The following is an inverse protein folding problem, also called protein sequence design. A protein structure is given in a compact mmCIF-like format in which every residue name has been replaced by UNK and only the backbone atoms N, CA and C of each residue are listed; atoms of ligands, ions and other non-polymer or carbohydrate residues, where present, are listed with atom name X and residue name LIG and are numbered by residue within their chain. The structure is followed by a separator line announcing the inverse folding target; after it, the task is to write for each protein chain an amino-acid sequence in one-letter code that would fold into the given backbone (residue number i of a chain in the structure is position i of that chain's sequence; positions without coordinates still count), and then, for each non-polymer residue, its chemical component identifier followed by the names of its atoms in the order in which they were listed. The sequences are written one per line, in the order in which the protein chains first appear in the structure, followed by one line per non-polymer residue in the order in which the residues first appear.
data_IF_630142472423
#
_entry.id   IF_630142472423
#
_cell.length_a   1.000
_cell.length_b   1.000
_cell.length_c   1.000
_cell.angle_alpha   90.00
_cell.angle_beta   90.00
_cell.angle_gamma   90.00
#
_symmetry.space_group_name_H-M   'P 1'
#
loop_
_entity.id
_entity.type
_entity.pdbx_description
1 polymer ?
#
# COMPACT_ATOMS: atom_id res chain seq x y z
N UNK A 1 -49.39 -37.64 5.05
CA UNK A 1 -48.87 -38.13 6.75
C UNK A 1 -47.55 -38.19 6.66
N UNK A 2 -46.92 -37.23 7.34
CA UNK A 2 -46.57 -36.70 8.20
C UNK A 2 -45.53 -37.90 8.49
N UNK A 3 -43.92 -37.43 8.73
CA UNK A 3 -43.18 -38.53 9.09
C UNK A 3 -41.74 -37.44 9.19
N UNK A 4 -41.88 -36.46 10.22
CA UNK A 4 -40.44 -35.17 10.47
C UNK A 4 -39.32 -36.96 10.99
N UNK A 5 -38.20 -36.57 10.25
CA UNK A 5 -36.86 -36.37 10.92
C UNK A 5 -35.80 -35.64 10.57
N UNK A 6 -34.80 -34.84 11.78
CA UNK A 6 -34.21 -33.92 11.33
C UNK A 6 -33.13 -34.24 11.17
N UNK A 7 -32.14 -32.82 10.57
CA UNK A 7 -31.16 -32.99 10.69
C UNK A 7 -29.91 -31.96 10.48
N UNK A 8 -29.70 -31.63 11.86
CA UNK A 8 -29.17 -29.90 12.41
C UNK A 8 -28.12 -29.34 11.48
N UNK A 9 -29.34 -28.52 11.27
CA UNK A 9 -27.87 -26.82 10.65
C UNK A 9 -27.12 -26.38 11.85
N UNK A 10 -26.18 -26.29 12.01
CA UNK A 10 -25.38 -25.88 13.17
C UNK A 10 -25.46 -24.00 13.17
N UNK A 11 -26.15 -23.53 14.33
CA UNK A 11 -26.39 -22.36 14.55
C UNK A 11 -24.83 -21.92 14.92
N UNK A 12 -24.13 -20.99 14.34
CA UNK A 12 -22.90 -20.42 15.42
C UNK A 12 -23.41 -18.42 15.29
N UNK A 13 -24.04 -18.71 16.56
CA UNK A 13 -24.16 -17.00 17.29
C UNK A 13 -23.25 -16.30 17.34
N UNK A 14 -22.61 -15.31 16.50
CA UNK A 14 -21.83 -14.32 16.53
C UNK A 14 -22.71 -12.76 15.75
N UNK A 15 -23.64 -12.42 16.50
CA UNK A 15 -24.08 -10.91 16.34
C UNK A 15 -25.30 -11.27 15.08
N UNK A 16 -26.47 -11.25 15.84
CA UNK A 16 -27.98 -10.59 14.92
C UNK A 16 -28.09 -11.09 13.59
N UNK A 17 -27.78 -11.82 12.74
CA UNK A 17 -27.20 -12.01 11.40
C UNK A 17 -27.62 -13.40 10.84
N UNK A 18 -28.79 -13.72 10.72
CA UNK A 18 -29.13 -14.71 10.45
C UNK A 18 -29.32 -14.87 8.47
N UNK A 19 -28.24 -15.12 7.58
CA UNK A 19 -27.68 -15.26 6.21
C UNK A 19 -28.43 -16.79 5.95
N UNK A 20 -29.68 -16.55 5.50
CA UNK A 20 -29.79 -17.74 4.39
C UNK A 20 -29.39 -17.41 2.84
N UNK A 21 -28.82 -18.71 2.40
CA UNK A 21 -28.28 -18.85 0.58
C UNK A 21 -29.23 -19.59 0.28
N UNK A 22 -30.03 -19.06 -0.85
CA UNK A 22 -30.46 -19.50 -1.57
C UNK A 22 -29.84 -20.40 -3.03
N UNK A 23 -29.70 -21.60 -3.33
CA UNK A 23 -28.37 -21.97 -4.28
C UNK A 23 -28.90 -21.38 -5.65
N UNK A 24 -30.39 -21.12 -6.05
CA UNK A 24 -31.06 -20.52 -7.05
C UNK A 24 -31.05 -19.33 -7.75
N UNK A 25 -30.67 -18.49 -7.12
CA UNK A 25 -30.44 -16.64 -8.26
C UNK A 25 -29.77 -15.94 -6.79
N UNK A 26 -29.12 -15.95 -7.44
CA UNK A 26 -27.41 -15.04 -6.28
C UNK A 26 -28.69 -13.12 -6.02
N UNK A 27 -29.70 -13.45 -5.44
CA UNK A 27 -30.06 -12.31 -4.92
C UNK A 27 -29.83 -12.24 -2.93
N UNK A 28 -29.25 -11.29 -2.40
CA UNK A 28 -29.66 -11.03 -1.02
C UNK A 28 -30.49 -10.60 -0.97
N UNK A 29 -31.45 -11.20 0.17
CA UNK A 29 -32.65 -10.17 0.78
C UNK A 29 -32.67 -9.77 2.15
N UNK A 30 -32.56 -8.69 2.54
CA UNK A 30 -32.66 -8.04 4.24
C UNK A 30 -34.08 -7.89 4.38
N UNK A 31 -34.37 -8.94 5.62
CA UNK A 31 -35.51 -8.76 6.18
C UNK A 31 -35.66 -7.66 7.30
N UNK A 32 -36.37 -6.66 7.20
CA UNK A 32 -36.62 -5.64 8.29
C UNK A 32 -37.57 -5.78 8.83
N UNK A 33 -38.27 -5.66 10.04
CA UNK A 33 -39.52 -6.30 10.91
C UNK A 33 -40.57 -5.76 10.42
N UNK A 34 -41.91 -6.53 9.74
CA UNK A 34 -42.87 -5.72 10.15
C UNK A 34 -43.30 -4.50 9.07
N UNK A 35 -43.16 -4.61 7.48
CA UNK A 35 -44.13 -4.05 6.86
C UNK A 35 -44.01 -4.34 5.40
N UNK A 36 -44.77 -5.17 4.26
CA UNK A 36 -44.99 -5.15 3.45
C UNK A 36 -44.30 -5.33 2.15
N UNK A 37 -44.19 -6.47 1.46
CA UNK A 37 -42.86 -6.43 0.32
C UNK A 37 -43.18 -5.59 -0.78
N UNK A 38 -42.34 -4.52 -1.40
CA UNK A 38 -42.47 -3.91 -2.79
C UNK A 38 -41.63 -4.21 -3.54
N UNK A 39 -41.96 -4.26 -4.60
CA UNK A 39 -40.59 -5.10 -6.18
C UNK A 39 -40.43 -3.37 -6.39
N UNK A 40 -38.63 -3.65 -6.63
CA UNK A 40 -38.08 -2.64 -6.85
C UNK A 40 -38.09 -2.90 -8.29
N UNK A 41 -38.30 -1.69 -9.13
CA UNK A 41 -38.06 -1.12 -10.24
C UNK A 41 -36.68 -0.36 -10.28
N UNK A 42 -36.04 -1.10 -11.38
CA UNK A 42 -34.64 -0.81 -11.37
C UNK A 42 -34.50 1.13 -11.89
N UNK A 43 -34.06 1.68 -10.78
CA UNK A 43 -33.29 3.35 -11.64
C UNK A 43 -32.95 3.48 -10.16
N UNK A 44 -31.54 3.56 -10.14
CA UNK A 44 -30.71 4.19 -9.60
C UNK A 44 -30.73 5.24 -8.30
N UNK A 45 -30.17 4.21 -7.01
CA UNK A 45 -29.93 4.60 -5.70
C UNK A 45 -28.92 3.57 -5.16
N UNK A 46 -27.51 3.32 -5.46
CA UNK A 46 -26.66 2.94 -4.35
C UNK A 46 -26.53 3.50 -3.46
N UNK A 47 -26.54 2.71 -1.84
CA UNK A 47 -26.60 3.24 -0.71
C UNK A 47 -25.40 4.33 -0.83
N UNK A 48 -26.22 5.40 0.15
CA UNK A 48 -25.37 6.20 1.33
C UNK A 48 -24.27 5.24 2.20
N UNK A 49 -23.10 5.03 2.43
CA UNK A 49 -22.43 4.25 3.37
C UNK A 49 -20.91 4.31 3.05
N UNK A 50 -20.71 5.60 3.71
CA UNK A 50 -19.11 5.32 3.74
C UNK A 50 -18.26 6.02 3.24
N UNK A 51 -17.90 7.62 2.95
CA UNK A 51 -17.53 8.78 3.31
C UNK A 51 -17.22 8.64 4.77
N UNK A 52 -16.19 7.89 5.01
CA UNK A 52 -15.67 8.63 6.04
C UNK A 52 -15.15 9.88 6.46
N UNK A 53 -15.77 10.79 7.54
CA UNK A 53 -14.80 12.16 7.22
C UNK A 53 -13.39 12.34 7.58
N UNK A 54 -12.53 12.46 6.78
CA UNK A 54 -11.58 12.21 7.21
C UNK A 54 -10.98 13.38 8.01
N UNK A 55 -11.13 13.64 9.42
CA UNK A 55 -10.62 14.56 9.96
C UNK A 55 -9.20 15.74 9.21
N UNK A 56 -9.91 16.77 9.11
CA UNK A 56 -8.77 17.83 8.86
C UNK A 56 -7.46 17.20 8.66
N UNK A 57 -7.36 16.60 10.07
CA UNK A 57 -6.00 16.42 11.01
C UNK A 57 -5.33 15.09 9.88
N UNK A 58 -6.46 13.98 9.46
CA UNK A 58 -6.02 13.12 8.71
C UNK A 58 -5.57 13.55 7.16
N UNK A 59 -5.60 14.77 6.90
CA UNK A 59 -6.15 15.41 5.19
C UNK A 59 -4.14 16.02 5.72
N UNK A 60 -4.40 16.55 6.82
CA UNK A 60 -2.55 17.13 6.98
C UNK A 60 -1.54 16.09 7.25
N UNK A 61 -1.78 15.02 8.08
CA UNK A 61 -0.84 13.92 8.52
C UNK A 61 -0.68 13.34 7.08
N UNK A 62 -2.15 12.96 5.91
CA UNK A 62 -1.83 12.61 4.96
C UNK A 62 -0.49 13.51 3.78
N UNK A 63 -0.33 14.46 3.62
CA UNK A 63 0.03 15.68 3.39
C UNK A 63 1.32 15.80 4.01
N UNK A 64 1.84 15.63 5.35
CA UNK A 64 2.73 15.57 5.75
C UNK A 64 3.92 14.57 5.05
N UNK A 65 3.43 13.35 4.90
CA UNK A 65 3.94 11.99 4.36
C UNK A 65 4.76 11.77 3.15
N UNK A 66 3.93 13.67 2.36
CA UNK A 66 4.72 13.32 1.07
C UNK A 66 5.40 14.18 0.37
N UNK A 67 6.02 14.81 1.66
CA UNK A 67 7.66 15.24 1.53
C UNK A 67 9.04 14.72 1.48
N UNK A 68 9.79 14.96 0.73
CA UNK A 68 10.74 14.56 0.85
C UNK A 68 11.64 14.54 1.74
N UNK A 69 11.62 15.70 2.16
CA UNK A 69 12.49 16.02 3.58
C UNK A 69 11.89 15.49 5.03
N UNK A 70 10.99 14.99 4.64
CA UNK A 70 10.54 14.03 6.11
C UNK A 70 10.39 12.81 6.01
N UNK A 71 10.92 12.21 4.53
CA UNK A 71 11.30 10.79 4.09
C UNK A 71 12.84 10.53 4.55
N UNK A 72 12.62 9.39 4.68
CA UNK A 72 14.02 8.90 4.82
C UNK A 72 14.56 7.76 3.30
N UNK A 73 14.47 9.05 2.61
CA UNK A 73 14.90 8.93 1.08
C UNK A 73 14.65 7.70 0.24
N UNK A 74 13.65 7.01 0.67
CA UNK A 74 13.57 5.60 0.42
C UNK A 74 13.39 4.84 -0.84
N UNK A 75 13.55 6.17 -1.79
CA UNK A 75 13.52 5.47 -3.35
C UNK A 75 15.06 5.67 -3.77
N UNK A 76 16.08 6.54 -2.88
CA UNK A 76 17.79 5.78 -3.15
C UNK A 76 18.46 4.62 -2.28
N UNK A 77 17.33 4.05 -1.90
CA UNK A 77 17.63 2.65 -1.85
C UNK A 77 16.99 1.68 -2.75
N UNK A 78 16.13 2.36 -3.82
CA UNK A 78 16.07 1.56 -5.26
C UNK A 78 17.16 0.89 -5.85
N UNK A 79 17.08 -0.30 -6.61
CA UNK A 79 18.19 -0.59 -7.91
C UNK A 79 17.69 0.53 -9.08
N UNK A 80 18.79 1.54 -9.27
CA UNK A 80 18.11 2.03 -10.16
C UNK A 80 19.38 1.59 -11.90
N UNK A 81 18.94 1.11 -12.61
CA UNK A 81 19.32 1.34 -14.00
C UNK A 81 19.69 2.72 -14.54
N UNK A 82 20.97 2.78 -15.24
CA UNK A 82 21.48 4.48 -15.63
C UNK A 82 20.92 3.65 -17.43
N UNK A 83 20.82 4.52 -18.02
CA UNK A 83 20.79 4.38 -19.62
C UNK A 83 21.77 5.00 -19.71
N UNK A 84 22.51 4.70 -20.78
CA UNK A 84 23.55 5.03 -21.97
C UNK A 84 23.27 6.41 -22.12
N UNK A 85 22.33 7.60 -22.32
CA UNK A 85 21.83 8.64 -22.54
C UNK A 85 21.71 9.43 -21.45
N UNK A 86 21.67 8.93 -20.21
CA UNK A 86 21.40 9.76 -19.33
C UNK A 86 23.18 10.16 -18.57
N UNK A 87 23.10 11.34 -18.56
CA UNK A 87 24.53 12.16 -18.10
C UNK A 87 24.34 12.59 -16.61
N UNK A 88 24.98 11.12 -16.00
CA UNK A 88 25.22 10.72 -14.92
C UNK A 88 26.66 10.35 -14.96
N UNK A 89 27.67 11.31 -13.69
CA UNK A 89 28.98 11.42 -13.47
C UNK A 89 29.05 9.67 -13.22
N UNK A 90 30.77 8.94 -13.99
CA UNK A 90 30.97 7.65 -14.01
C UNK A 90 31.43 7.33 -11.70
N UNK A 91 31.35 8.62 -11.44
CA UNK A 91 31.74 7.99 -9.78
C UNK A 91 30.21 7.96 -9.21
N UNK A 92 28.87 8.02 -10.01
CA UNK A 92 28.35 7.74 -9.35
C UNK A 92 27.38 6.75 -9.82
N UNK A 93 27.38 6.16 -10.51
CA UNK A 93 27.49 4.55 -11.50
C UNK A 93 28.54 3.70 -10.76
N UNK A 94 27.75 2.31 -10.93
CA UNK A 94 28.46 1.38 -10.71
C UNK A 94 28.27 0.08 -12.18
N UNK A 95 29.12 -1.13 -12.14
CA UNK A 95 28.33 -1.35 -13.06
C UNK A 95 28.10 -3.15 -12.19
N UNK A 96 26.95 -3.67 -12.36
CA UNK A 96 26.66 -5.11 -11.62
C UNK A 96 27.79 -6.31 -12.62
N UNK A 97 28.16 -7.30 -11.67
CA UNK A 97 28.70 -8.45 -11.97
C UNK A 97 28.20 -9.17 -13.64
N UNK A 98 26.63 -9.11 -13.60
CA UNK A 98 26.05 -9.14 -14.94
C UNK A 98 26.26 -8.33 -16.38
N UNK A 99 27.06 -7.20 -15.98
CA UNK A 99 27.53 -6.20 -16.65
C UNK A 99 26.27 -4.68 -17.15
N UNK A 100 25.54 -4.90 -15.60
CA UNK A 100 24.36 -3.95 -15.98
C UNK A 100 25.12 -2.28 -15.53
N UNK A 101 24.77 -1.35 -16.28
CA UNK A 101 24.71 -0.17 -15.51
C UNK A 101 23.63 0.37 -14.07
N UNK A 102 24.15 0.93 -13.72
CA UNK A 102 22.99 0.95 -12.42
C UNK A 102 23.72 2.20 -11.48
N UNK A 103 22.90 3.13 -10.55
CA UNK A 103 23.74 3.90 -9.56
C UNK A 103 24.82 2.99 -8.41
N UNK A 104 25.62 3.87 -8.68
CA UNK A 104 26.74 3.00 -7.16
C UNK A 104 25.81 3.33 -5.74
N UNK A 105 25.99 2.57 -4.90
CA UNK A 105 25.43 2.47 -3.43
C UNK A 105 26.97 2.49 -2.13
N UNK A 106 26.61 2.90 -1.40
CA UNK A 106 27.16 2.89 -0.46
C UNK A 106 26.91 1.56 0.55
N UNK A 107 27.83 1.39 2.14
CA UNK A 107 27.74 0.20 2.55
C UNK A 107 26.05 0.06 3.33
N UNK A 108 25.52 0.88 3.45
CA UNK A 108 24.68 0.69 3.90
C UNK A 108 23.71 0.86 3.05
N UNK A 109 23.63 0.66 1.58
CA UNK A 109 22.55 0.36 0.53
C UNK A 109 21.79 1.80 0.19
N UNK A 110 22.56 2.65 0.35
CA UNK A 110 22.26 4.09 -0.13
C UNK A 110 22.43 4.32 -1.91
N UNK A 111 22.20 4.68 -2.50
CA UNK A 111 22.65 5.73 -3.22
C UNK A 111 23.52 6.73 -3.20
N UNK A 112 24.79 6.76 -3.82
CA UNK A 112 26.05 7.58 -3.09
C UNK A 112 25.39 8.90 -3.55
N UNK A 113 24.42 9.09 -4.24
CA UNK A 113 24.09 10.50 -4.68
C UNK A 113 23.07 10.95 -3.65
N UNK A 114 22.81 10.38 -2.51
CA UNK A 114 22.00 11.27 -1.51
C UNK A 114 22.68 12.38 -0.42
N UNK A 115 22.23 13.13 -0.14
CA UNK A 115 22.20 14.00 0.82
C UNK A 115 21.91 13.46 1.87
N UNK A 116 22.74 12.77 2.81
CA UNK A 116 22.25 12.37 4.28
C UNK A 116 21.74 13.01 5.30
N UNK A 117 22.17 14.78 5.25
CA UNK A 117 21.61 15.87 5.48
C UNK A 117 20.36 16.36 5.73
N UNK A 118 19.93 16.24 4.41
CA UNK A 118 18.09 16.34 3.49
C UNK A 118 17.82 15.45 3.80
N UNK A 119 18.22 13.91 3.72
CA UNK A 119 17.36 13.07 2.95
C UNK A 119 16.72 13.14 2.22
N UNK A 120 17.47 13.59 0.53
CA UNK A 120 16.76 13.72 -0.63
C UNK A 120 18.55 13.93 -1.45
N UNK A 121 18.11 13.78 -2.83
CA UNK A 121 19.05 13.39 -3.84
C UNK A 121 19.57 14.42 -4.30
N UNK A 122 21.14 14.50 -3.94
CA UNK A 122 21.98 16.05 -4.09
C UNK A 122 21.65 16.12 -6.09
N UNK A 123 22.10 15.09 -7.00
CA UNK A 123 21.71 15.49 -8.07
C UNK A 123 20.28 15.69 -8.49
N UNK A 124 19.50 16.09 -8.02
CA UNK A 124 17.99 16.00 -8.68
C UNK A 124 17.57 16.62 -10.03
N UNK A 125 18.01 17.62 -10.04
CA UNK A 125 18.11 18.35 -11.52
C UNK A 125 18.51 17.12 -12.64
N UNK A 126 19.07 16.47 -12.18
CA UNK A 126 20.32 15.37 -13.48
C UNK A 126 20.02 13.91 -12.82
N UNK A 127 19.17 13.71 -12.91
CA UNK A 127 18.56 12.21 -12.13
C UNK A 127 18.84 11.53 -13.35
N UNK A 128 18.51 9.98 -13.28
CA UNK A 128 18.58 9.67 -14.54
C UNK A 128 17.11 8.94 -15.15
N UNK A 129 16.75 8.88 -16.00
CA UNK A 129 15.02 8.91 -16.58
C UNK A 129 14.49 7.69 -15.59
N UNK A 130 15.13 6.66 -15.04
CA UNK A 130 14.14 5.87 -14.55
C UNK A 130 13.56 6.90 -12.89
N UNK A 131 14.92 7.52 -12.19
CA UNK A 131 14.74 8.32 -11.14
C UNK A 131 13.75 9.01 -11.47
N UNK A 132 13.61 9.70 -12.44
CA UNK A 132 12.74 10.86 -13.03
C UNK A 132 10.82 10.43 -13.28
N UNK A 133 10.90 9.43 -13.61
CA UNK A 133 9.67 8.40 -14.17
C UNK A 133 8.95 8.06 -12.35
N UNK A 134 9.82 7.74 -11.19
CA UNK A 134 9.43 8.05 -10.26
C UNK A 134 8.66 9.39 -9.45
N UNK A 135 7.59 9.19 -9.78
CA UNK A 135 6.63 10.50 -9.36
C UNK A 135 6.55 10.21 -7.61
N UNK A 136 7.36 11.13 -7.61
CA UNK A 136 6.92 11.43 -5.84
C UNK A 136 5.47 12.00 -5.27
N UNK A 137 5.33 11.06 -4.09
CA UNK A 137 3.94 11.29 -3.62
C UNK A 137 2.78 10.37 -4.78
N UNK A 138 3.08 10.13 -5.93
CA UNK A 138 2.28 9.11 -6.77
C UNK A 138 2.34 7.40 -5.96
N UNK A 139 1.56 7.10 -6.30
CA UNK A 139 1.17 5.37 -5.84
C UNK A 139 1.80 4.61 -5.61
N UNK A 140 3.22 4.46 -6.64
CA UNK A 140 4.21 3.47 -6.38
C UNK A 140 5.41 4.17 -5.12
N UNK A 141 5.27 5.39 -4.77
CA UNK A 141 5.98 6.18 -3.87
C UNK A 141 5.39 5.80 -2.71
N UNK A 142 4.40 5.56 -2.25
CA UNK A 142 3.41 5.40 -1.26
C UNK A 142 3.98 4.23 -1.03
N UNK A 143 3.53 3.41 -1.71
CA UNK A 143 3.47 1.66 -2.01
C UNK A 143 5.41 1.13 -1.19
N UNK A 144 5.93 1.82 -1.74
CA UNK A 144 7.44 1.73 -1.49
C UNK A 144 7.88 2.23 0.25
N UNK A 145 7.50 3.40 0.55
CA UNK A 145 7.11 4.40 1.86
C UNK A 145 6.50 3.43 3.13
N UNK A 146 5.42 2.42 2.58
CA UNK A 146 4.11 2.08 3.50
C UNK A 146 5.43 0.77 3.41
N UNK A 147 5.84 0.30 2.43
CA UNK A 147 6.73 -1.20 2.74
C UNK A 147 7.75 -0.94 3.85
N UNK A 148 8.49 0.19 3.38
CA UNK A 148 9.91 0.47 4.23
C UNK A 148 9.34 0.56 5.46
N UNK A 149 8.10 1.70 5.88
CA UNK A 149 7.84 1.54 7.37
C UNK A 149 7.19 0.16 7.82
N UNK A 150 6.84 -0.96 7.05
CA UNK A 150 6.49 -2.14 8.02
C UNK A 150 7.64 -2.85 7.87
N UNK A 151 8.60 -3.00 7.03
CA UNK A 151 9.93 -3.40 7.80
C UNK A 151 10.47 -2.80 9.18
N UNK A 152 10.47 -1.68 9.05
CA UNK A 152 11.06 -0.89 10.01
C UNK A 152 10.27 -1.24 11.42
N UNK A 153 9.18 -1.35 11.21
CA UNK A 153 8.03 -1.70 12.43
C UNK A 153 8.56 -3.23 13.03
N UNK A 154 8.63 -4.09 12.09
CA UNK A 154 8.77 -5.42 12.40
C UNK A 154 10.24 -5.74 13.19
N UNK A 155 10.74 -4.61 13.19
CA UNK A 155 12.18 -4.70 13.64
C UNK A 155 13.27 -6.41 13.46
N UNK A 156 14.36 -6.33 13.71
CA UNK A 156 15.25 -7.57 14.12
C UNK A 156 15.37 -8.05 15.77
N UNK A 157 14.71 -8.93 16.25
CA UNK A 157 14.52 -9.07 17.27
C UNK A 157 16.12 -9.31 17.69
N UNK A 158 16.76 -7.92 18.76
CA UNK A 158 18.12 -8.38 18.89
C UNK A 158 18.57 -9.31 20.40
N UNK A 159 18.57 -10.01 20.16
CA UNK A 159 18.94 -10.96 21.15
C UNK A 159 20.28 -10.93 21.66
N UNK A 160 20.64 -10.13 22.59
CA UNK A 160 21.90 -10.29 23.70
C UNK A 160 21.94 -11.42 24.27
N UNK A 161 23.13 -12.18 23.78
CA UNK A 161 23.77 -13.40 24.23
C UNK A 161 25.07 -12.68 25.07
N UNK A 162 25.16 -12.54 26.74
CA UNK A 162 25.78 -12.33 27.25
C UNK A 162 26.56 -14.01 27.58
N UNK A 163 27.57 -13.93 27.70
CA UNK A 163 28.64 -14.88 27.77
C UNK A 163 28.99 -14.78 29.17
#
# INVERSE_FOLDING_TARGET
MLASTGRRARQGTAGNVIIAFSRREKTAYCRHGGDRFTPRRAQGVWCKGGRTPVSPSLYLAFSIKNLCERCDAVCCRLTVMVDPSDRIPNHLTSVTPQGWHVMARDEEGWCVAIDAARMCCSIYETRPAICRRFVMSGPYCRDVRATYDDQRRRGIPLTLYNA
#
